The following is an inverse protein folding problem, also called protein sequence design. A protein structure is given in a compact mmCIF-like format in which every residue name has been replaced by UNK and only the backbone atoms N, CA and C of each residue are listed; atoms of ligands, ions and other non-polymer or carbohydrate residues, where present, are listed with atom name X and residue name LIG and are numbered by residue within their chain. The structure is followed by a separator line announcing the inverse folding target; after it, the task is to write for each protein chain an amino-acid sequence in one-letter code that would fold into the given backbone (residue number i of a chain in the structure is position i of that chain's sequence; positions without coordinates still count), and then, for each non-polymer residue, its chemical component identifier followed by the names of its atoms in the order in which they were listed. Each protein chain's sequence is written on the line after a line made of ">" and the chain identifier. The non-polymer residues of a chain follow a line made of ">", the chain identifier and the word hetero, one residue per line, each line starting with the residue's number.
data_IF_250068178738
#
_entry.id   IF_250068178738
#
_cell.length_a   1.000
_cell.length_b   1.000
_cell.length_c   1.000
_cell.angle_alpha   90.00
_cell.angle_beta   90.00
_cell.angle_gamma   90.00
#
_symmetry.space_group_name_H-M   'P 1'
#
loop_
_entity.id
_entity.type
_entity.pdbx_description
1 polymer ?
#
# COMPACT_ATOMS: atom_id res chain seq x y z
N UNK A 1 9.77 15.02 18.55
CA UNK A 1 8.74 14.48 18.75
C UNK A 1 8.59 13.80 17.00
N UNK A 2 7.77 12.49 17.32
CA UNK A 2 8.10 11.92 15.73
C UNK A 2 7.35 12.21 14.55
N UNK A 3 7.58 12.18 13.86
CA UNK A 3 6.72 12.71 12.20
C UNK A 3 5.63 11.56 12.16
N UNK A 4 4.45 11.58 11.87
CA UNK A 4 3.70 10.14 11.48
C UNK A 4 4.53 9.48 9.86
N UNK A 5 4.30 8.38 10.38
CA UNK A 5 4.21 7.81 8.61
C UNK A 5 3.57 8.62 7.63
N UNK A 6 3.54 8.55 6.84
CA UNK A 6 3.06 9.15 5.42
C UNK A 6 2.52 8.02 4.42
N UNK A 7 1.45 7.67 4.61
CA UNK A 7 0.86 6.33 4.26
C UNK A 7 0.25 6.91 2.78
N UNK A 8 0.46 5.98 1.78
CA UNK A 8 -0.34 6.01 0.36
C UNK A 8 -1.11 5.13 0.39
N UNK A 9 -2.45 4.75 -0.42
CA UNK A 9 -3.17 3.45 0.00
C UNK A 9 -3.47 3.79 -1.71
N UNK A 10 -3.77 2.18 -2.04
CA UNK A 10 -4.02 1.75 -3.52
C UNK A 10 -5.07 0.72 -3.53
N UNK A 11 -6.35 0.84 -4.27
CA UNK A 11 -7.36 -0.10 -4.21
C UNK A 11 -8.32 0.50 -4.93
N UNK A 12 -8.77 -0.54 -6.40
CA UNK A 12 -9.87 0.01 -7.36
C UNK A 12 -10.83 0.35 -6.81
N UNK A 13 -11.31 -0.61 -5.90
CA UNK A 13 -12.82 -0.63 -4.74
C UNK A 13 -12.72 1.13 -4.32
N UNK A 14 -13.47 2.16 -4.45
CA UNK A 14 -13.57 3.51 -3.72
C UNK A 14 -14.17 2.85 -2.57
N UNK A 15 -14.92 1.83 -2.05
CA UNK A 15 -15.69 1.28 -0.56
C UNK A 15 -14.41 0.99 0.40
N UNK A 16 -13.21 0.25 -0.27
CA UNK A 16 -12.10 -0.51 0.22
C UNK A 16 -11.36 0.83 0.81
N UNK A 17 -11.44 1.83 -0.40
CA UNK A 17 -10.05 2.68 -0.20
C UNK A 17 -10.94 3.62 1.26
N UNK A 18 -12.26 3.98 0.99
CA UNK A 18 -12.57 4.76 2.35
C UNK A 18 -12.80 3.73 4.21
N UNK A 19 -12.57 2.47 3.14
CA UNK A 19 -12.59 1.69 5.26
C UNK A 19 -11.47 1.76 5.45
N UNK A 20 -10.53 1.72 4.51
CA UNK A 20 -9.03 1.52 4.63
C UNK A 20 -8.76 2.95 6.00
N UNK A 21 -9.23 3.84 5.08
CA UNK A 21 -8.51 5.42 5.39
C UNK A 21 -9.23 5.83 6.62
N UNK A 22 -10.61 5.17 6.85
CA UNK A 22 -11.25 5.19 8.26
C UNK A 22 -10.53 4.53 9.11
N UNK A 23 -9.89 3.33 8.92
CA UNK A 23 -9.54 2.41 10.19
C UNK A 23 -8.10 3.14 10.74
N UNK A 24 -7.11 3.61 9.42
CA UNK A 24 -5.83 3.78 9.65
C UNK A 24 -6.09 5.50 10.38
N UNK A 25 -7.16 6.18 10.53
CA UNK A 25 -7.57 7.50 10.82
C UNK A 25 -7.45 7.09 12.52
N UNK A 26 -7.60 5.92 12.87
CA UNK A 26 -7.72 5.45 14.31
C UNK A 26 -6.26 5.57 15.26
N UNK A 27 -5.15 5.88 14.02
CA UNK A 27 -3.68 5.70 14.40
C UNK A 27 -3.01 7.39 14.20
N UNK A 28 -2.98 7.68 15.31
CA UNK A 28 -2.31 9.09 15.44
C UNK A 28 -1.13 8.75 14.80
N UNK A 29 0.24 7.86 14.91
CA UNK A 29 1.31 7.80 14.22
C UNK A 29 1.85 7.72 12.74
N UNK A 30 0.04 7.41 12.10
CA UNK A 30 -0.18 7.07 10.85
C UNK A 30 -0.54 8.17 10.35
N UNK A 31 -0.55 9.01 8.54
CA UNK A 31 -1.07 10.11 8.08
C UNK A 31 -1.33 9.33 6.80
N UNK A 32 -2.43 9.09 6.15
CA UNK A 32 -2.73 9.04 4.89
C UNK A 32 -2.29 9.97 3.83
N UNK A 33 -1.55 10.12 3.02
CA UNK A 33 -1.68 11.59 2.35
C UNK A 33 -2.19 11.46 1.09
N UNK A 34 -2.46 10.14 0.52
CA UNK A 34 -2.81 9.96 -1.13
C UNK A 34 -3.66 8.61 -1.53
N UNK A 35 -4.45 8.54 -1.94
CA UNK A 35 -4.76 7.27 -2.61
C UNK A 35 -4.87 7.13 -4.15
N UNK A 36 -5.18 6.12 -5.22
CA UNK A 36 -4.98 5.72 -6.49
C UNK A 36 -6.05 4.48 -6.45
N UNK A 37 -6.48 4.45 -7.80
CA UNK A 37 -7.19 3.52 -7.69
C UNK A 37 -7.33 2.49 -8.94
N UNK A 38 -5.73 2.41 -9.55
CA UNK A 38 -4.67 1.55 -10.24
C UNK A 38 -3.53 1.89 -10.30
N UNK A 39 -2.59 0.93 -10.62
CA UNK A 39 -1.41 1.34 -10.68
C UNK A 39 -0.20 2.29 -11.02
N UNK A 40 -1.26 2.17 -12.70
CA UNK A 40 -0.64 3.48 -12.92
C UNK A 40 -0.39 4.65 -12.46
N UNK A 41 -1.59 5.00 -11.60
CA UNK A 41 -2.22 6.18 -11.22
C UNK A 41 -1.52 6.64 -9.93
N UNK A 42 -0.84 5.23 -9.23
CA UNK A 42 -0.27 4.94 -8.51
C UNK A 42 1.16 5.71 -8.38
N UNK A 43 1.57 5.06 -9.13
CA UNK A 43 2.94 5.40 -9.81
C UNK A 43 3.34 6.72 -9.89
N UNK A 44 2.66 7.21 -10.62
CA UNK A 44 2.46 8.81 -10.91
C UNK A 44 2.38 9.89 -9.48
N UNK A 45 1.54 9.38 -8.79
CA UNK A 45 1.31 10.58 -7.42
C UNK A 45 2.09 10.12 -6.36
N UNK A 46 2.89 9.18 -6.21
CA UNK A 46 4.05 8.50 -5.49
C UNK A 46 5.60 9.22 -5.87
N UNK A 47 5.52 9.52 -7.10
CA UNK A 47 6.86 10.23 -7.44
C UNK A 47 6.51 11.52 -6.90
N UNK A 48 5.29 12.22 -6.98
CA UNK A 48 5.27 13.39 -6.20
C UNK A 48 5.11 13.86 -5.10
N UNK A 49 4.95 13.03 -4.23
CA UNK A 49 4.06 12.89 -3.10
C UNK A 49 5.23 12.23 -1.89
N UNK A 50 6.70 11.11 -2.72
CA UNK A 50 7.58 10.67 -1.75
C UNK A 50 6.63 9.92 -0.49
N UNK A 51 5.72 9.30 -0.71
CA UNK A 51 5.49 8.63 1.04
C UNK A 51 6.35 7.77 1.61
N UNK A 52 6.42 7.59 2.96
CA UNK A 52 7.25 6.21 3.17
C UNK A 52 6.63 5.05 3.07
N UNK A 53 5.27 4.81 3.35
CA UNK A 53 4.86 3.30 3.10
C UNK A 53 3.52 3.46 2.18
N UNK A 54 3.41 2.48 1.35
CA UNK A 54 2.63 2.16 0.43
C UNK A 54 2.27 1.00 0.59
N UNK A 55 0.00 0.87 0.41
CA UNK A 55 -0.60 -0.42 0.48
C UNK A 55 -1.01 -0.67 -0.65
N UNK A 56 -0.96 -1.55 -1.41
CA UNK A 56 -1.10 -1.89 -2.29
C UNK A 56 -1.75 -3.02 -2.32
N UNK A 57 -3.21 -2.99 -3.35
CA UNK A 57 -3.91 -4.10 -3.93
C UNK A 57 -3.10 -4.98 -4.74
N UNK A 58 -3.81 -5.91 -4.99
CA UNK A 58 -2.49 -6.45 -6.27
C UNK A 58 -3.68 -6.37 -7.68
N UNK A 59 -5.39 -6.98 -7.46
CA UNK A 59 -6.24 -7.02 -8.52
C UNK A 59 -6.84 -5.27 -9.31
N UNK A 60 -5.99 -4.98 -9.61
CA UNK A 60 -6.57 -3.48 -10.04
C UNK A 60 -6.47 -3.47 -12.13
N UNK A 61 -7.13 -2.83 -12.59
CA UNK A 61 -7.03 -2.21 -13.83
C UNK A 61 -5.88 -1.54 -14.48
N UNK A 62 -5.46 -1.28 -15.44
CA UNK A 62 -4.34 -0.80 -16.14
C UNK A 62 -3.37 -1.07 -16.01
N UNK A 63 -2.70 -1.27 -14.63
CA UNK A 63 -1.48 -1.66 -14.29
C UNK A 63 -1.70 -2.52 -12.91
N UNK A 64 -1.48 -3.85 -12.83
CA UNK A 64 -1.97 -4.68 -11.21
C UNK A 64 -1.02 -3.97 -10.43
N UNK A 65 -1.05 -4.62 -9.17
CA UNK A 65 -0.92 -4.26 -7.86
C UNK A 65 1.04 -4.48 -7.63
N UNK A 66 0.73 -6.06 -8.56
CA UNK A 66 2.63 -6.99 -8.49
C UNK A 66 3.31 -5.80 -9.30
N UNK A 67 3.04 -4.99 -11.06
CA UNK A 67 4.13 -4.61 -11.95
C UNK A 67 3.97 -2.89 -11.46
N UNK A 68 2.79 -2.73 -10.01
CA UNK A 68 2.92 -1.14 -9.78
C UNK A 68 4.16 -1.35 -8.43
N UNK A 69 4.44 -2.50 -8.13
CA UNK A 69 5.05 -2.43 -6.78
C UNK A 69 6.60 -2.55 -7.37
N UNK A 70 6.69 -3.59 -8.52
CA UNK A 70 7.87 -3.37 -9.25
C UNK A 70 8.44 -2.29 -9.39
N UNK A 71 7.45 -1.47 -10.15
CA UNK A 71 8.08 -0.13 -10.41
C UNK A 71 8.67 0.68 -9.02
N UNK A 72 7.70 0.63 -8.45
CA UNK A 72 8.11 1.45 -7.18
C UNK A 72 9.29 1.22 -6.43
N UNK A 73 9.42 -0.07 -6.16
CA UNK A 73 10.80 -0.45 -5.73
C UNK A 73 12.09 -0.09 -6.24
N UNK A 74 11.74 -0.07 -8.01
CA UNK A 74 13.05 -0.32 -8.79
C UNK A 74 13.36 1.35 -8.56
N UNK A 75 12.45 2.21 -8.54
CA UNK A 75 12.59 3.99 -8.71
C UNK A 75 12.88 4.50 -6.95
N UNK A 76 12.28 3.66 -6.52
CA UNK A 76 12.32 4.47 -4.69
C UNK A 76 12.59 3.09 -3.93
N UNK A 77 13.63 2.41 -3.64
CA UNK A 77 13.70 1.55 -3.02
C UNK A 77 13.28 1.37 -1.40
N UNK A 78 13.74 2.88 -1.04
CA UNK A 78 13.12 3.26 0.59
C UNK A 78 12.12 3.29 0.68
N UNK A 79 10.93 3.10 -0.01
CA UNK A 79 9.39 3.20 0.45
C UNK A 79 9.40 2.00 0.47
N UNK A 80 8.20 1.71 2.28
CA UNK A 80 8.28 0.31 2.09
C UNK A 80 6.74 0.33 1.24
N UNK A 81 6.74 -1.10 1.05
CA UNK A 81 5.55 -1.52 -0.03
C UNK A 81 5.12 -2.82 0.58
N UNK A 82 3.41 -2.35 1.36
CA UNK A 82 2.91 -3.48 1.77
C UNK A 82 1.93 -4.18 1.02
N UNK A 83 2.01 -4.95 0.59
CA UNK A 83 0.71 -6.02 -0.44
C UNK A 83 -0.72 -5.93 0.15
N UNK A 84 -1.66 -5.95 0.58
CA UNK A 84 -3.18 -5.91 1.19
C UNK A 84 -3.95 -6.19 0.14
N UNK A 85 -4.24 -7.98 0.01
CA UNK A 85 -5.27 -8.35 -0.84
C UNK A 85 -6.10 -9.60 -0.27
N UNK A 86 -7.04 -10.46 -0.89
CA UNK A 86 -7.69 -11.03 -0.90
C UNK A 86 -7.09 -12.14 -1.27
N UNK A 87 -6.10 -12.08 -2.53
CA UNK A 87 -5.74 -13.15 -2.88
C UNK A 87 -4.11 -13.87 -2.52
N UNK A 88 -4.21 -14.76 -1.79
CA UNK A 88 -3.10 -15.65 -0.87
C UNK A 88 -2.43 -16.35 -1.81
N UNK A 89 -2.82 -16.66 -2.76
CA UNK A 89 -1.73 -17.36 -4.00
C UNK A 89 -0.91 -16.75 -4.55
N UNK A 90 -1.02 -15.20 -4.33
CA UNK A 90 0.20 -14.49 -5.33
C UNK A 90 0.93 -13.84 -4.06
N UNK A 91 1.16 -14.51 -3.04
CA UNK A 91 2.25 -14.15 -2.55
C UNK A 91 3.67 -14.22 -2.62
N UNK A 92 4.23 -15.47 -3.44
CA UNK A 92 5.42 -15.07 -3.88
C UNK A 92 6.16 -14.38 -5.27
N UNK A 93 4.65 -14.54 -5.83
CA UNK A 93 4.63 -12.86 -6.73
C UNK A 93 4.99 -11.89 -6.39
N UNK A 94 4.23 -11.38 -5.61
CA UNK A 94 4.49 -10.23 -4.65
C UNK A 94 5.82 -9.69 -4.30
N UNK A 95 6.45 -11.05 -3.44
CA UNK A 95 7.84 -10.44 -2.84
C UNK A 95 8.73 -10.98 -3.93
N UNK A 96 8.75 -11.33 -4.79
CA UNK A 96 9.40 -11.66 -5.77
C UNK A 96 9.26 -9.93 -7.07
N UNK A 97 8.31 -9.35 -6.54
CA UNK A 97 8.69 -7.92 -7.11
C UNK A 97 9.02 -6.80 -6.29
N UNK A 98 9.00 -7.46 -5.20
CA UNK A 98 9.93 -6.29 -3.97
C UNK A 98 9.19 -5.84 -2.84
N UNK A 99 7.34 -6.46 -2.75
CA UNK A 99 6.96 -6.29 -1.88
C UNK A 99 7.41 -6.21 -0.40
N UNK A 100 7.37 -5.27 0.85
CA UNK A 100 7.94 -6.02 2.05
C UNK A 100 7.25 -6.62 3.30
N UNK A 101 5.61 -7.03 2.98
CA UNK A 101 5.13 -7.42 3.71
C UNK A 101 4.12 -7.67 2.56
N UNK A 102 3.45 -8.88 3.13
CA UNK A 102 1.92 -9.50 2.61
C UNK A 102 1.29 -9.87 3.80
N UNK A 103 0.04 -9.21 3.53
CA UNK A 103 -1.08 -9.20 4.25
C UNK A 103 -2.49 -9.32 3.82
N UNK A 104 -2.92 -10.55 4.17
CA UNK A 104 -4.59 -11.05 3.73
C UNK A 104 -5.81 -9.93 4.16
N UNK A 105 -6.32 -9.39 3.26
CA UNK A 105 -7.94 -8.85 3.89
C UNK A 105 -8.87 -9.70 4.91
N UNK A 106 -8.57 -8.57 5.90
CA UNK A 106 -9.86 -9.47 6.75
C UNK A 106 -9.03 -10.12 8.26
N UNK A 107 -7.40 -9.69 8.17
CA UNK A 107 -6.73 -10.36 9.14
C UNK A 107 -6.75 -9.30 10.03
N UNK A 108 -7.32 -8.17 9.95
CA UNK A 108 -7.77 -7.61 10.98
C UNK A 108 -6.87 -6.05 11.12
N UNK A 109 -7.14 -5.15 11.44
CA UNK A 109 -6.00 -3.65 11.48
C UNK A 109 -4.92 -3.89 12.11
N UNK A 110 -4.53 -4.45 13.41
CA UNK A 110 -3.21 -4.65 13.90
C UNK A 110 -2.37 -5.23 12.91
N UNK A 111 -2.21 -5.91 12.42
CA UNK A 111 -1.33 -6.77 11.45
C UNK A 111 -1.32 -5.79 10.78
N UNK A 112 -1.93 -4.89 10.10
CA UNK A 112 -1.54 -3.32 9.05
C UNK A 112 -0.75 -2.62 9.76
N UNK A 113 -1.24 -2.12 10.63
CA UNK A 113 -0.69 -1.06 11.52
C UNK A 113 1.01 -1.68 11.58
N UNK A 114 0.85 -2.69 12.38
CA UNK A 114 2.42 -2.93 12.97
C UNK A 114 2.78 -2.97 11.77
N UNK A 115 2.63 -3.30 10.38
CA UNK A 115 3.36 -3.28 9.39
C UNK A 115 4.05 -2.19 8.71
N UNK A 116 3.29 -1.37 8.78
CA UNK A 116 3.39 0.41 8.89
C UNK A 116 4.13 0.92 9.86
N UNK A 117 4.40 0.70 10.81
CA UNK A 117 5.28 1.24 11.85
C UNK A 117 6.52 0.39 12.12
N UNK A 118 6.53 -0.69 11.86
CA UNK A 118 7.76 -1.36 11.81
C UNK A 118 8.86 -1.11 10.89
#
# INVERSE_FOLDING_TARGET
>A
MNQPKRVFIVDDQPSALRGLKAILAFYPEILVVGEAVNGQEAVSLIAQLQPDVVVMDLQMPVMDGVEATRQIKEQWPAIKVIVLTVQAARRAEAFSAGADHFLLKGNGPEALQQAILS
#
